data_IF_902822133379
#
_entry.id   IF_902822133379
#
_cell.length_a   1.000
_cell.length_b   1.000
_cell.length_c   1.000
_cell.angle_alpha   90.00
_cell.angle_beta   90.00
_cell.angle_gamma   90.00
#
_symmetry.space_group_name_H-M   'P 1'
#
loop_
_entity.id
_entity.type
_entity.pdbx_description
1 polymer ?
#
# COMPACT_ATOMS: atom_id res chain seq x y z
N UNK A 1 26.59 84.75 -3.61
CA UNK A 1 27.59 85.13 -4.57
C UNK A 1 27.66 84.18 -5.40
N UNK A 2 26.56 83.87 -6.43
CA UNK A 2 27.03 83.22 -7.85
C UNK A 2 27.94 82.33 -8.33
N UNK A 3 27.50 81.19 -8.76
CA UNK A 3 28.03 80.62 -10.14
C UNK A 3 26.79 79.55 -10.62
N UNK A 4 25.71 79.59 -11.29
CA UNK A 4 25.60 79.74 -12.61
C UNK A 4 26.79 78.68 -13.95
N UNK A 5 25.67 77.84 -14.51
CA UNK A 5 25.87 77.04 -15.05
C UNK A 5 26.85 76.35 -15.70
N UNK A 6 26.68 75.00 -16.38
CA UNK A 6 26.70 74.55 -17.85
C UNK A 6 26.10 73.37 -18.07
N UNK A 7 25.12 73.35 -19.19
CA UNK A 7 24.38 71.78 -19.66
C UNK A 7 25.44 71.19 -20.61
N UNK A 8 25.44 69.95 -20.65
CA UNK A 8 25.34 69.13 -21.88
C UNK A 8 25.63 68.01 -21.67
N UNK A 9 25.44 66.14 -22.46
CA UNK A 9 24.69 65.99 -22.75
C UNK A 9 24.80 64.53 -23.58
N UNK A 10 24.15 63.36 -22.95
CA UNK A 10 23.82 61.99 -23.36
C UNK A 10 25.26 61.25 -23.29
N UNK A 11 24.69 60.38 -22.38
CA UNK A 11 24.93 58.79 -23.24
C UNK A 11 24.72 57.66 -22.12
N UNK A 12 23.35 57.34 -22.31
CA UNK A 12 22.86 56.16 -21.76
C UNK A 12 24.09 54.80 -21.57
N UNK A 13 23.71 54.61 -20.20
CA UNK A 13 24.12 52.52 -20.03
C UNK A 13 23.74 52.46 -18.93
N UNK A 14 22.50 51.61 -19.16
CA UNK A 14 21.94 50.85 -18.61
C UNK A 14 22.20 49.87 -16.66
N UNK A 15 21.61 50.30 -16.01
CA UNK A 15 21.85 49.25 -14.43
C UNK A 15 20.18 49.33 -13.80
N UNK A 16 20.14 48.00 -13.95
CA UNK A 16 18.70 47.68 -13.31
C UNK A 16 19.35 47.29 -12.14
N UNK A 17 18.87 47.99 -10.89
CA UNK A 17 19.13 47.74 -9.43
C UNK A 17 17.39 46.91 -8.87
N UNK A 18 17.41 46.00 -8.44
CA UNK A 18 16.45 45.14 -7.76
C UNK A 18 16.16 45.70 -6.96
N UNK A 19 14.81 45.74 -6.66
CA UNK A 19 13.71 45.69 -5.74
C UNK A 19 13.77 43.92 -4.85
N UNK A 20 14.18 44.47 -3.77
CA UNK A 20 13.85 43.41 -2.24
C UNK A 20 12.57 43.58 -2.30
N UNK A 21 11.76 43.22 -2.91
CA UNK A 21 10.22 43.38 -2.16
C UNK A 21 10.20 41.78 -0.53
N UNK A 22 10.38 42.61 0.29
CA UNK A 22 10.75 41.55 1.37
C UNK A 22 9.12 40.99 1.79
N UNK A 23 9.24 39.64 1.21
CA UNK A 23 7.66 39.07 1.63
C UNK A 23 7.83 38.23 2.49
N UNK A 24 6.97 38.59 3.95
CA UNK A 24 7.11 37.81 4.95
C UNK A 24 6.01 36.39 4.80
N UNK A 25 6.86 35.34 4.67
CA UNK A 25 6.29 34.11 4.55
C UNK A 25 5.52 33.12 6.28
N UNK A 26 4.13 33.94 5.71
CA UNK A 26 3.22 33.42 6.76
C UNK A 26 3.71 31.77 6.73
N UNK A 27 3.98 31.56 8.24
CA UNK A 27 3.38 30.07 8.69
C UNK A 27 1.83 29.39 9.03
N UNK A 28 2.04 28.49 7.20
CA UNK A 28 0.75 27.56 6.90
C UNK A 28 1.52 26.40 7.95
N UNK A 29 0.83 26.43 8.97
CA UNK A 29 0.55 25.45 9.88
C UNK A 29 -0.30 23.93 9.07
N UNK A 30 0.66 23.56 8.53
CA UNK A 30 0.26 22.21 7.80
C UNK A 30 0.04 21.48 8.33
N UNK A 31 -1.35 21.40 8.64
CA UNK A 31 -1.93 20.15 9.41
C UNK A 31 -1.81 19.49 8.08
N UNK A 32 -1.72 18.36 8.43
CA UNK A 32 -2.29 17.02 7.35
C UNK A 32 -3.03 16.55 7.66
N UNK A 33 -3.56 17.51 6.21
CA UNK A 33 -4.43 17.30 5.44
C UNK A 33 -4.44 15.72 4.52
N UNK A 34 -5.09 15.06 5.13
CA UNK A 34 -5.32 13.75 4.47
C UNK A 34 -5.94 14.07 3.35
N UNK A 35 -6.00 14.57 2.05
CA UNK A 35 -6.69 14.67 0.93
C UNK A 35 -8.32 13.91 1.25
N UNK A 36 -9.61 14.45 0.57
CA UNK A 36 -10.46 13.94 0.20
C UNK A 36 -9.87 13.17 -0.70
N UNK A 37 -9.57 11.56 -1.04
CA UNK A 37 -9.25 10.79 -1.53
C UNK A 37 -10.23 10.53 -2.14
N UNK A 38 -10.67 10.58 -3.36
CA UNK A 38 -11.57 9.99 -4.40
C UNK A 38 -11.31 8.55 -4.17
N UNK A 39 -12.46 7.83 -4.50
CA UNK A 39 -12.49 6.24 -4.94
C UNK A 39 -11.25 5.89 -5.73
N UNK A 40 -10.39 4.97 -4.80
CA UNK A 40 -9.34 4.62 -5.22
C UNK A 40 -9.61 3.07 -6.30
N UNK A 41 -9.29 3.19 -7.37
CA UNK A 41 -9.88 1.91 -8.21
C UNK A 41 -8.47 1.03 -8.32
N UNK A 42 -8.29 -0.20 -8.01
CA UNK A 42 -7.58 -0.98 -8.11
C UNK A 42 -7.89 -2.54 -9.12
N UNK A 43 -6.97 -3.06 -9.92
CA UNK A 43 -6.99 -3.97 -10.38
C UNK A 43 -6.15 -4.77 -10.08
N UNK A 44 -6.42 -5.67 -9.51
CA UNK A 44 -5.60 -6.79 -8.46
C UNK A 44 -5.42 -8.07 -8.96
N UNK A 45 -4.48 -8.69 -9.79
CA UNK A 45 -4.43 -10.01 -10.69
C UNK A 45 -5.64 -10.56 -11.36
N UNK A 46 -6.52 -9.33 -12.29
CA UNK A 46 -7.88 -9.26 -12.72
C UNK A 46 -9.07 -8.80 -11.69
N UNK A 47 -9.07 -8.93 -11.06
CA UNK A 47 -9.88 -8.35 -10.26
C UNK A 47 -9.59 -6.81 -9.75
N UNK A 48 -10.68 -6.40 -10.55
CA UNK A 48 -10.85 -4.83 -10.42
C UNK A 48 -12.21 -4.65 -8.87
N UNK A 49 -11.35 -3.61 -7.86
CA UNK A 49 -12.21 -3.41 -6.31
C UNK A 49 -11.78 -1.81 -6.26
N UNK A 50 -12.77 -1.38 -5.90
CA UNK A 50 -13.20 0.09 -5.38
C UNK A 50 -12.85 0.34 -3.80
N UNK A 51 -12.01 0.93 -3.67
CA UNK A 51 -11.88 1.56 -2.06
C UNK A 51 -12.04 2.66 -2.09
N UNK A 52 -13.48 3.01 -1.38
CA UNK A 52 -13.81 4.87 -1.21
C UNK A 52 -13.24 4.87 -0.21
N UNK A 53 -12.86 4.70 1.03
CA UNK A 53 -12.19 4.65 1.97
C UNK A 53 -10.49 3.75 1.75
N UNK A 54 -9.61 3.98 2.94
CA UNK A 54 -9.13 3.00 3.34
C UNK A 54 -9.39 1.86 3.78
N UNK A 55 -8.95 0.63 3.93
CA UNK A 55 -9.42 -0.38 4.85
C UNK A 55 -9.17 -0.42 5.97
N UNK A 56 -9.91 -0.06 7.07
CA UNK A 56 -9.65 -0.09 8.61
C UNK A 56 -9.38 -1.28 9.62
N UNK A 57 -9.88 -2.55 8.77
CA UNK A 57 -9.30 -3.82 9.31
C UNK A 57 -9.63 -5.00 8.02
N UNK A 58 -7.83 -4.66 8.50
CA UNK A 58 -7.24 -5.97 7.59
C UNK A 58 -6.73 -6.85 7.94
N UNK A 59 -6.81 -8.35 7.20
CA UNK A 59 -6.67 -9.82 7.74
C UNK A 59 -5.61 -10.12 6.86
N UNK A 60 -4.77 -10.46 7.38
CA UNK A 60 -3.51 -11.52 6.05
C UNK A 60 -3.43 -12.39 6.25
N UNK A 61 -3.81 -13.52 5.99
CA UNK A 61 -3.55 -14.85 5.44
C UNK A 61 -2.00 -15.15 5.30
N UNK A 62 -1.75 -16.61 6.09
CA UNK A 62 -0.30 -17.03 6.11
C UNK A 62 0.12 -17.09 4.45
N UNK A 63 1.11 -17.74 4.53
CA UNK A 63 1.82 -18.15 3.28
C UNK A 63 3.70 -17.86 3.29
N UNK A 64 4.06 -18.10 2.51
CA UNK A 64 5.77 -18.19 2.44
C UNK A 64 6.24 -17.11 2.44
N UNK A 65 5.49 -15.86 2.84
CA UNK A 65 6.12 -14.47 2.71
C UNK A 65 5.76 -13.77 4.17
N UNK A 66 6.53 -12.96 5.29
CA UNK A 66 6.50 -11.87 6.11
C UNK A 66 6.16 -10.68 5.36
N UNK A 67 6.51 -10.72 4.24
CA UNK A 67 6.63 -9.38 3.01
C UNK A 67 5.04 -8.44 3.25
N UNK A 68 4.14 -9.02 3.50
CA UNK A 68 2.96 -8.34 3.58
C UNK A 68 2.74 -7.68 5.24
N UNK A 69 2.83 -8.32 5.90
CA UNK A 69 2.70 -8.05 7.68
C UNK A 69 4.10 -6.59 8.00
N UNK A 70 5.33 -7.18 7.59
CA UNK A 70 6.51 -6.27 7.27
C UNK A 70 5.77 -4.86 6.76
N UNK A 71 5.42 -4.87 5.10
CA UNK A 71 4.87 -3.64 4.73
C UNK A 71 4.00 -2.96 5.17
N UNK A 72 2.86 -3.60 6.05
CA UNK A 72 1.94 -2.74 6.53
C UNK A 72 2.70 -2.10 8.29
N UNK A 73 3.55 -2.98 8.70
CA UNK A 73 4.25 -2.40 9.76
C UNK A 73 5.09 -1.15 9.40
N UNK A 74 5.78 -1.34 8.22
CA UNK A 74 6.37 -0.42 7.81
C UNK A 74 5.96 1.42 7.22
N UNK A 75 4.59 1.09 6.83
CA UNK A 75 3.72 1.76 6.59
C UNK A 75 3.43 2.63 7.82
N UNK A 76 3.15 2.35 8.74
CA UNK A 76 2.71 2.87 9.96
C UNK A 76 1.32 2.31 10.24
N UNK A 77 0.92 1.30 9.14
CA UNK A 77 -0.77 0.75 9.08
C UNK A 77 -0.93 -0.95 9.92
N UNK A 78 -0.01 -0.90 10.97
CA UNK A 78 0.12 -2.41 11.90
C UNK A 78 -1.29 -2.15 12.67
N UNK A 79 -1.79 -0.51 13.09
CA UNK A 79 -3.17 -1.39 13.68
C UNK A 79 -3.86 -1.49 13.11
N UNK A 80 -4.02 -1.62 11.83
CA UNK A 80 -5.27 -1.99 10.86
C UNK A 80 -5.51 -3.17 10.67
N UNK A 81 -4.30 -4.05 10.90
CA UNK A 81 -4.20 -5.39 11.32
C UNK A 81 -5.23 -6.16 12.37
N UNK A 82 -6.05 -6.70 11.66
CA UNK A 82 -7.32 -6.93 13.11
C UNK A 82 -6.57 -8.88 13.34
N UNK A 83 -6.25 -9.08 12.17
CA UNK A 83 -5.98 -10.94 12.51
C UNK A 83 -4.50 -10.96 11.49
N UNK A 84 -3.65 -11.93 12.02
CA UNK A 84 -2.34 -11.97 11.45
C UNK A 84 -1.77 -13.31 11.03
N UNK A 85 -1.79 -14.08 10.50
CA UNK A 85 -1.27 -15.62 10.22
C UNK A 85 -0.22 -15.67 10.00
N UNK A 86 0.90 -14.89 9.26
CA UNK A 86 2.20 -14.87 9.09
C UNK A 86 3.09 -14.56 10.40
N UNK A 87 4.00 -15.17 10.29
CA UNK A 87 5.24 -15.30 11.29
C UNK A 87 6.64 -15.43 11.06
N UNK A 88 7.31 -14.97 10.76
CA UNK A 88 9.12 -15.38 11.19
C UNK A 88 9.78 -15.49 12.25
N UNK A 89 10.97 -16.25 12.58
CA UNK A 89 11.76 -16.16 13.87
C UNK A 89 13.21 -14.97 13.53
N UNK A 90 13.36 -14.90 12.56
CA UNK A 90 14.46 -13.66 12.29
C UNK A 90 14.20 -13.24 11.26
N UNK A 91 14.75 -11.85 11.04
CA UNK A 91 14.51 -10.88 10.03
C UNK A 91 15.68 -9.87 9.90
N UNK A 92 15.86 -9.34 9.12
CA UNK A 92 17.36 -8.65 8.89
C UNK A 92 17.17 -6.96 8.83
N UNK A 93 15.61 -6.62 9.59
CA UNK A 93 15.36 -5.38 9.79
C UNK A 93 15.42 -5.77 11.04
N UNK A 94 16.14 -4.90 12.40
CA UNK A 94 16.23 -4.78 13.59
C UNK A 94 14.92 -4.71 14.17
N UNK A 95 14.62 -5.65 15.38
CA UNK A 95 13.21 -5.74 16.00
C UNK A 95 11.88 -5.71 14.81
N UNK A 96 12.33 -6.35 13.92
CA UNK A 96 10.77 -6.83 12.81
C UNK A 96 10.55 -7.57 13.18
N UNK A 97 11.10 -8.41 13.76
CA UNK A 97 10.44 -10.33 13.94
C UNK A 97 9.59 -9.88 15.11
N UNK A 98 9.85 -9.63 15.82
CA UNK A 98 8.95 -8.93 17.13
C UNK A 98 8.14 -8.42 17.14
N UNK A 99 8.02 -7.13 16.05
CA UNK A 99 6.77 -6.61 15.63
C UNK A 99 5.76 -7.12 14.86
N UNK A 100 6.30 -8.00 14.43
CA UNK A 100 5.50 -8.96 13.34
C UNK A 100 4.64 -10.00 14.55
N UNK A 101 5.47 -10.35 15.03
CA UNK A 101 4.96 -11.46 16.09
C UNK A 101 4.22 -10.67 17.26
N UNK A 102 4.11 -9.83 17.47
CA UNK A 102 3.38 -8.52 18.57
C UNK A 102 2.02 -8.13 17.58
N UNK A 103 1.84 -8.78 15.93
CA UNK A 103 0.46 -8.43 15.56
C UNK A 103 -0.87 -9.07 16.15
N UNK A 104 -1.48 -9.36 16.20
CA UNK A 104 -2.76 -9.78 16.78
C UNK A 104 -2.94 -10.94 16.03
N UNK A 105 -3.12 -12.25 16.55
CA UNK A 105 -3.46 -12.96 15.80
C UNK A 105 -5.09 -13.92 15.49
N UNK A 106 -5.59 -13.04 16.57
CA UNK A 106 -7.21 -12.81 16.89
C UNK A 106 -7.82 -14.67 17.18
N UNK A 107 -7.22 -15.28 17.82
CA UNK A 107 -7.40 -16.57 18.03
C UNK A 107 -7.58 -17.92 16.46
N UNK A 108 -6.97 -17.72 15.45
CA UNK A 108 -6.98 -18.08 14.45
C UNK A 108 -6.72 -19.46 14.21
N UNK A 109 -7.25 -20.26 13.84
CA UNK A 109 -7.34 -21.71 13.82
C UNK A 109 -6.87 -22.03 12.59
N UNK A 110 -5.63 -23.02 12.29
CA UNK A 110 -5.34 -22.90 10.68
C UNK A 110 -5.46 -24.70 10.38
N UNK A 111 -6.24 -24.63 9.22
CA UNK A 111 -6.83 -25.83 8.56
C UNK A 111 -5.81 -26.43 8.34
N UNK A 112 -5.59 -27.64 7.63
CA UNK A 112 -5.11 -28.76 7.11
C UNK A 112 -4.22 -28.03 5.69
N UNK A 113 -4.34 -27.18 5.65
CA UNK A 113 -3.44 -26.47 4.17
C UNK A 113 -2.87 -25.08 5.15
N UNK A 114 -2.72 -25.29 6.24
CA UNK A 114 -1.76 -24.81 7.33
C UNK A 114 -2.41 -22.59 7.13
N UNK A 115 -3.51 -22.66 6.81
CA UNK A 115 -4.07 -20.98 6.28
C UNK A 115 -5.54 -21.35 7.33
N UNK A 116 -5.94 -19.95 7.05
CA UNK A 116 -6.90 -19.48 7.56
C UNK A 116 -8.32 -19.92 6.93
N UNK A 117 -9.57 -21.02 7.39
CA UNK A 117 -10.57 -21.15 6.63
C UNK A 117 -11.36 -19.85 6.23
N UNK A 118 -12.33 -20.30 5.29
CA UNK A 118 -13.39 -19.36 5.02
C UNK A 118 -13.81 -18.67 5.70
N UNK A 119 -14.67 -19.34 6.93
CA UNK A 119 -15.43 -19.17 7.73
C UNK A 119 -14.69 -18.31 8.72
N UNK A 120 -13.56 -18.53 9.13
CA UNK A 120 -13.13 -17.75 10.14
C UNK A 120 -12.81 -16.00 9.32
N UNK A 121 -12.23 -16.14 8.37
CA UNK A 121 -12.26 -14.38 7.48
C UNK A 121 -13.46 -14.31 7.26
N UNK A 122 -14.57 -14.97 6.81
CA UNK A 122 -16.24 -14.38 7.06
C UNK A 122 -16.56 -13.50 8.19
N UNK A 123 -15.95 -14.77 9.14
CA UNK A 123 -17.11 -14.22 10.20
C UNK A 123 -16.71 -13.21 10.74
N UNK A 124 -15.05 -12.90 10.66
CA UNK A 124 -14.49 -11.44 11.64
C UNK A 124 -14.91 -10.12 10.43
N UNK A 125 -15.48 -10.25 9.17
CA UNK A 125 -15.93 -9.04 8.37
C UNK A 125 -14.54 -8.02 8.33
N UNK A 126 -13.71 -8.55 7.87
CA UNK A 126 -12.42 -7.97 7.74
C UNK A 126 -12.93 -6.58 6.29
N UNK A 127 -12.56 -5.89 6.01
CA UNK A 127 -12.70 -4.89 5.11
C UNK A 127 -11.67 -4.97 3.70
N UNK A 128 -10.51 -5.45 4.04
CA UNK A 128 -9.39 -6.17 3.30
C UNK A 128 -8.49 -7.39 3.55
N UNK A 129 -8.74 -8.25 2.59
CA UNK A 129 -7.96 -9.31 2.98
C UNK A 129 -6.77 -9.29 1.89
N UNK A 130 -5.48 -9.90 2.74
CA UNK A 130 -4.05 -9.72 1.95
C UNK A 130 -3.75 -11.35 2.30
N UNK A 131 -3.52 -11.68 0.77
CA UNK A 131 -2.65 -12.83 0.36
C UNK A 131 -1.41 -12.48 0.01
N UNK A 132 -0.15 -13.94 0.35
CA UNK A 132 1.13 -13.81 -0.06
C UNK A 132 0.55 -14.11 -1.76
N UNK A 133 0.18 -14.90 -2.09
CA UNK A 133 -0.01 -15.58 -3.41
C UNK A 133 -1.53 -15.48 -3.86
N UNK A 134 -2.04 -16.19 -4.88
CA UNK A 134 -3.51 -16.23 -5.30
C UNK A 134 -4.19 -17.38 -4.93
N UNK A 135 -3.19 -18.85 -4.31
CA UNK A 135 -3.67 -19.40 -3.80
C UNK A 135 -4.33 -19.68 -2.68
N UNK A 136 -3.79 -18.40 -1.45
CA UNK A 136 -4.71 -18.29 -0.69
C UNK A 136 -6.48 -18.20 -0.62
N UNK A 137 -6.81 -17.89 -2.05
CA UNK A 137 -8.00 -17.61 -2.19
C UNK A 137 -8.65 -19.05 -2.38
N UNK A 138 -8.28 -19.97 -2.88
CA UNK A 138 -8.50 -21.23 -3.36
C UNK A 138 -9.57 -22.05 -2.37
N UNK A 139 -10.91 -22.28 -2.48
CA UNK A 139 -11.29 -22.79 -1.90
C UNK A 139 -11.57 -24.27 -2.11
N UNK A 140 -10.47 -25.16 -3.22
CA UNK A 140 -10.48 -26.31 -2.90
C UNK A 140 -9.45 -26.84 -1.48
N UNK A 141 -8.63 -25.33 -1.48
CA UNK A 141 -8.30 -25.81 0.17
C UNK A 141 -8.83 -25.15 1.42
N UNK A 142 -10.15 -25.14 1.55
CA UNK A 142 -11.01 -24.61 2.52
C UNK A 142 -10.91 -22.86 2.83
N UNK A 143 -10.44 -21.97 1.93
CA UNK A 143 -10.09 -20.50 2.10
C UNK A 143 -11.27 -20.06 1.18
N UNK A 144 -11.59 -18.68 1.77
CA UNK A 144 -12.57 -17.89 1.06
C UNK A 144 -12.14 -17.52 -0.45
N UNK A 145 -12.42 -17.40 -1.51
CA UNK A 145 -12.61 -17.08 -3.08
C UNK A 145 -12.90 -15.71 -2.81
N UNK A 146 -12.12 -15.07 -4.05
CA UNK A 146 -12.18 -13.89 -4.01
C UNK A 146 -13.47 -13.43 -4.48
N UNK A 147 -14.50 -13.83 -5.42
CA UNK A 147 -15.87 -13.83 -5.58
C UNK A 147 -16.49 -13.75 -4.70
N UNK A 148 -16.25 -15.01 -3.32
CA UNK A 148 -17.04 -14.74 -1.87
C UNK A 148 -16.65 -13.99 -1.23
N UNK A 149 -15.57 -13.00 -1.16
CA UNK A 149 -15.31 -12.44 -0.47
C UNK A 149 -15.68 -10.56 -0.79
N UNK A 150 -15.72 -10.63 -2.78
CA UNK A 150 -16.47 -9.50 -3.27
C UNK A 150 -17.82 -9.37 -3.36
N UNK A 151 -18.76 -10.80 -3.21
CA UNK A 151 -19.83 -10.54 -2.85
C UNK A 151 -20.74 -10.08 -1.68
N UNK A 152 -19.85 -10.56 -0.70
CA UNK A 152 -20.15 -10.01 0.83
C UNK A 152 -19.57 -8.50 1.11
N UNK A 153 -18.71 -8.15 0.02
CA UNK A 153 -17.91 -6.50 0.10
C UNK A 153 -16.81 -6.61 0.74
N UNK A 154 -15.96 -7.86 1.03
CA UNK A 154 -14.73 -7.50 1.48
C UNK A 154 -13.89 -7.73 -0.17
N UNK A 155 -12.82 -6.80 0.51
CA UNK A 155 -11.95 -6.48 -0.43
C UNK A 155 -10.72 -7.52 -0.50
N UNK A 156 -10.27 -7.94 -1.38
CA UNK A 156 -9.16 -9.70 -1.64
C UNK A 156 -7.83 -8.85 -2.50
N UNK A 157 -6.49 -8.59 -1.90
CA UNK A 157 -5.24 -8.29 -2.46
C UNK A 157 -4.36 -9.71 -2.80
N UNK A 158 -4.07 -10.04 -3.60
CA UNK A 158 -2.36 -10.52 -3.38
C UNK A 158 -1.23 -9.64 -4.02
N UNK A 159 0.01 -9.68 -2.82
CA UNK A 159 0.78 -9.27 -4.18
C UNK A 159 0.99 -9.13 -5.16
N UNK A 160 1.39 -8.21 -6.38
CA UNK A 160 1.17 -8.64 -7.43
C UNK A 160 2.57 -9.57 -8.10
N UNK A 161 3.63 -9.66 -7.46
CA UNK A 161 4.93 -10.20 -8.31
C UNK A 161 4.32 -12.19 -8.23
N UNK A 162 3.08 -12.28 -7.12
CA UNK A 162 2.87 -13.50 -7.10
C UNK A 162 1.22 -14.06 -7.84
N UNK A 163 0.72 -12.67 -8.60
CA UNK A 163 -0.49 -13.16 -8.98
C UNK A 163 -0.89 -14.50 -10.08
N UNK A 164 0.34 -15.19 -10.14
CA UNK A 164 0.53 -16.28 -11.21
C UNK A 164 0.66 -17.85 -10.26
N UNK A 165 0.82 -17.58 -9.00
CA UNK A 165 1.28 -18.50 -8.16
C UNK A 165 0.14 -18.42 -7.74
N UNK A 166 -0.69 -20.44 -7.48
CA UNK A 166 -1.68 -20.90 -6.96
C UNK A 166 -2.94 -20.99 -8.43
N UNK A 167 -2.70 -20.33 -9.20
CA UNK A 167 -3.77 -20.29 -10.18
C UNK A 167 -3.69 -21.76 -11.09
N UNK A 168 -4.29 -22.35 -11.06
CA UNK A 168 -4.60 -24.12 -11.69
C UNK A 168 -4.82 -23.78 -13.64
N UNK A 169 -5.11 -22.53 -13.70
CA UNK A 169 -5.18 -22.44 -15.60
C UNK A 169 -3.26 -22.31 -15.74
N UNK A 170 -2.98 -22.81 -17.53
CA UNK A 170 -1.59 -23.00 -17.46
C UNK A 170 -1.16 -21.33 -17.84
N UNK A 171 0.02 -21.52 -17.02
CA UNK A 171 0.83 -20.08 -16.83
C UNK A 171 1.11 -19.91 -18.60
N UNK A 172 0.41 -19.63 -19.71
CA UNK A 172 1.17 -19.21 -21.02
C UNK A 172 2.33 -18.80 -20.76
N UNK A 173 3.33 -19.06 -20.90
CA UNK A 173 4.51 -17.45 -21.01
C UNK A 173 4.74 -17.70 -22.29
N UNK A 174 4.27 -16.43 -22.51
CA UNK A 174 4.82 -15.70 -24.16
C UNK A 174 6.21 -15.85 -23.86
N UNK A 175 6.99 -16.88 -24.47
CA UNK A 175 8.66 -16.88 -24.89
C UNK A 175 9.06 -17.97 -24.87
N UNK A 176 8.48 -19.10 -23.96
CA UNK A 176 8.86 -20.65 -24.11
C UNK A 176 9.40 -21.37 -25.50
N UNK A 177 10.07 -21.38 -26.13
CA UNK A 177 10.60 -21.76 -27.24
C UNK A 177 11.21 -23.03 -26.90
N UNK A 178 10.79 -24.14 -26.26
CA UNK A 178 11.43 -24.89 -26.28
C UNK A 178 12.51 -24.82 -26.81
N UNK A 179 14.19 -25.07 -26.17
CA UNK A 179 15.33 -25.41 -26.77
C UNK A 179 14.98 -27.18 -26.55
N UNK A 180 15.04 -27.34 -28.24
CA UNK A 180 14.86 -28.58 -28.87
C UNK A 180 16.58 -28.55 -29.13
#
# INVERSE_FOLDING_TARGET
>A
MNKALKRSAYAAVISASLLLAGCGAEDKNDKNSASEAGVVKVNNCGYDMEFPQAPEKVLIMNGASVGEAESMISLGLGDKIIANAQGWSVSDIPGMAEKVAALPKDNLEMNAAFDIPAEQVLSRKPDLVLSTYSGGFNERQGFASRETLQQVGIKSLVTPANCALGKTEKCDRPGTRAIS
#
